data_IF_713178527807
#
_entry.id   IF_713178527807
#
_cell.length_a   1.000
_cell.length_b   1.000
_cell.length_c   1.000
_cell.angle_alpha   90.00
_cell.angle_beta   90.00
_cell.angle_gamma   90.00
#
_symmetry.space_group_name_H-M   'P 1'
#
loop_
_entity.id
_entity.type
_entity.pdbx_description
1 polymer ?
#
# COMPACT_ATOMS: atom_id res chain seq x y z
N UNK A 1 3.83 1.37 -26.08
CA UNK A 1 2.13 0.94 -25.56
C UNK A 1 2.18 0.92 -24.39
N UNK A 2 1.48 1.27 -23.97
CA UNK A 2 1.24 1.11 -22.38
C UNK A 2 0.46 -0.10 -21.99
N UNK A 3 1.42 -0.99 -21.34
CA UNK A 3 1.83 -2.13 -21.10
C UNK A 3 0.10 -2.61 -19.72
N UNK A 4 -0.80 -1.63 -18.98
CA UNK A 4 -1.78 -1.96 -18.78
C UNK A 4 -3.49 -1.21 -19.28
N UNK A 5 -3.48 -1.01 -20.68
CA UNK A 5 -4.49 -0.55 -21.73
C UNK A 5 -5.54 -1.41 -21.32
N UNK A 6 -6.44 -1.09 -21.13
CA UNK A 6 -8.11 -1.94 -20.77
C UNK A 6 -8.14 -2.28 -19.28
N UNK A 7 -6.89 -2.36 -18.56
CA UNK A 7 -7.19 -2.92 -17.41
C UNK A 7 -7.45 -2.01 -16.53
N UNK A 8 -8.03 -2.11 -15.15
CA UNK A 8 -9.01 -1.78 -13.98
C UNK A 8 -8.17 -2.11 -12.76
N UNK A 9 -7.64 -1.59 -12.62
CA UNK A 9 -6.31 -1.00 -10.50
C UNK A 9 -7.60 -0.82 -9.40
N UNK A 10 -7.84 -1.28 -8.60
CA UNK A 10 -7.96 -1.22 -7.42
C UNK A 10 -7.01 -1.14 -6.20
N UNK A 11 -6.66 0.92 -5.76
CA UNK A 11 -5.48 0.42 -4.98
C UNK A 11 -6.27 1.20 -3.57
N UNK A 12 -5.89 0.32 -2.33
CA UNK A 12 -6.21 0.94 -1.11
C UNK A 12 -4.97 2.07 -0.54
N UNK A 13 -6.12 2.76 0.04
CA UNK A 13 -5.14 3.48 1.24
C UNK A 13 -4.22 4.54 0.21
N UNK A 14 -4.91 5.22 -0.92
CA UNK A 14 -4.01 6.44 -2.04
C UNK A 14 -4.26 7.39 -1.32
N UNK A 15 -4.96 8.27 -0.17
CA UNK A 15 -5.32 9.20 -0.35
C UNK A 15 -4.29 10.48 0.20
N UNK A 16 -3.24 9.92 0.09
CA UNK A 16 -2.04 11.05 0.84
C UNK A 16 -1.04 11.46 -0.16
N UNK A 17 -0.85 12.71 -0.68
CA UNK A 17 0.13 13.52 -1.26
C UNK A 17 1.46 13.33 -1.32
N UNK A 18 2.01 12.93 -0.30
CA UNK A 18 3.68 12.05 -0.25
C UNK A 18 3.31 10.57 0.32
N UNK A 19 2.17 9.50 -0.65
CA UNK A 19 2.53 8.63 -0.25
C UNK A 19 2.47 7.39 -1.39
N UNK A 20 2.77 6.24 -1.08
CA UNK A 20 3.25 5.14 -2.49
C UNK A 20 1.98 5.24 -2.67
N UNK A 21 0.80 4.79 -1.75
CA UNK A 21 -0.21 4.75 -2.47
C UNK A 21 -1.00 5.76 -3.65
N UNK A 22 -0.50 7.01 -3.80
CA UNK A 22 -0.62 7.59 -4.37
C UNK A 22 -0.11 7.49 -6.09
N UNK A 23 1.14 7.23 -6.14
CA UNK A 23 2.24 6.92 -6.54
C UNK A 23 2.04 5.99 -7.17
N UNK A 24 1.79 4.66 -6.55
CA UNK A 24 0.94 3.75 -7.32
C UNK A 24 0.21 3.93 -8.48
N UNK A 25 -1.03 4.44 -8.11
CA UNK A 25 -2.22 5.16 -9.13
C UNK A 25 -1.65 5.80 -10.38
N UNK A 26 -0.99 7.00 -9.77
CA UNK A 26 -0.48 7.60 -11.08
C UNK A 26 0.23 6.79 -12.49
N UNK A 27 1.25 5.58 -11.36
CA UNK A 27 2.20 4.79 -12.54
C UNK A 27 1.24 3.95 -12.98
N UNK A 28 0.29 3.64 -12.28
CA UNK A 28 -0.95 2.32 -12.98
C UNK A 28 -1.67 3.08 -14.35
N UNK A 29 -1.85 4.58 -13.93
CA UNK A 29 -2.71 5.35 -14.88
C UNK A 29 -1.58 5.75 -16.18
N UNK A 30 -0.43 5.95 -15.90
CA UNK A 30 0.38 6.08 -16.76
C UNK A 30 0.60 5.03 -17.55
N UNK A 31 0.92 3.82 -17.02
CA UNK A 31 0.39 2.81 -17.80
C UNK A 31 -0.76 2.47 -18.67
N UNK A 32 -1.60 2.90 -18.69
CA UNK A 32 -3.09 2.95 -19.27
C UNK A 32 -4.08 2.20 -18.58
N UNK A 33 -4.04 2.12 -17.36
CA UNK A 33 -5.00 1.14 -16.40
C UNK A 33 -5.80 2.94 -15.86
N UNK A 34 -7.37 2.34 -15.69
CA UNK A 34 -8.31 2.64 -15.06
C UNK A 34 -8.53 2.76 -13.67
N UNK A 35 -8.90 3.78 -12.60
CA UNK A 35 -8.05 2.94 -11.49
C UNK A 35 -9.35 3.65 -10.92
N UNK A 36 -9.51 2.81 -9.56
CA UNK A 36 -10.29 3.07 -8.42
C UNK A 36 -9.55 3.43 -6.98
N UNK A 37 -9.55 4.33 -6.61
CA UNK A 37 -8.99 5.20 -5.67
C UNK A 37 -9.50 5.02 -4.21
N UNK A 38 -8.61 4.53 -3.43
CA UNK A 38 -9.82 4.36 -1.55
C UNK A 38 -9.08 4.65 -1.02
N UNK A 39 -9.72 5.41 0.32
CA UNK A 39 -8.66 5.60 1.50
C UNK A 39 -10.17 5.69 2.36
N UNK A 40 -9.94 5.41 3.91
CA UNK A 40 -10.79 5.80 4.76
C UNK A 40 -10.77 7.58 4.42
N UNK A 41 -12.58 7.81 4.69
CA UNK A 41 -12.67 8.62 4.70
C UNK A 41 -12.09 9.97 6.43
N UNK A 42 -11.62 10.91 5.73
CA UNK A 42 -10.80 12.42 6.81
C UNK A 42 -11.55 13.17 6.28
N UNK A 43 -11.49 14.22 8.10
CA UNK A 43 -11.32 15.45 7.83
C UNK A 43 -10.70 16.32 6.77
N UNK A 44 -10.91 16.95 6.47
CA UNK A 44 -9.60 18.14 5.83
C UNK A 44 -8.35 18.49 7.01
N UNK A 45 -9.14 19.12 7.86
CA UNK A 45 -8.37 19.36 9.08
C UNK A 45 -7.47 18.39 9.96
N UNK A 46 -7.46 17.04 9.54
CA UNK A 46 -6.94 15.83 9.97
C UNK A 46 -5.24 16.13 8.78
N UNK A 47 -5.44 16.17 7.66
CA UNK A 47 -4.40 16.12 6.74
C UNK A 47 -3.19 16.97 7.46
N UNK A 48 -2.12 16.64 7.01
CA UNK A 48 -0.68 17.46 7.47
C UNK A 48 -0.49 19.43 7.00
N UNK A 49 -0.33 19.55 7.46
CA UNK A 49 -0.01 20.97 7.14
C UNK A 49 0.23 21.56 5.47
N UNK A 50 1.34 20.75 4.58
CA UNK A 50 1.46 21.05 3.71
C UNK A 50 0.36 20.52 2.63
N UNK A 51 -0.80 19.74 2.97
CA UNK A 51 -1.43 19.17 2.34
C UNK A 51 -2.65 19.77 2.24
N UNK A 52 -2.86 20.62 3.78
CA UNK A 52 -3.73 21.91 3.98
C UNK A 52 -3.68 23.00 3.11
N UNK A 53 -2.51 23.37 3.27
CA UNK A 53 -2.03 24.35 2.39
C UNK A 53 -2.46 24.61 1.08
N UNK A 54 -2.29 23.56 0.25
CA UNK A 54 -2.11 22.88 -1.24
C UNK A 54 -3.70 22.94 -1.43
N UNK A 55 -4.70 22.74 -0.58
CA UNK A 55 -5.82 22.13 -0.81
C UNK A 55 -6.27 20.97 -0.98
N UNK A 56 -5.74 19.96 -0.75
CA UNK A 56 -5.94 18.36 -0.97
C UNK A 56 -7.03 18.04 -0.62
N UNK A 57 -7.42 17.35 -1.14
CA UNK A 57 -8.93 16.66 -1.04
C UNK A 57 -8.59 14.88 -0.70
N UNK A 58 -7.67 14.31 -0.39
CA UNK A 58 -7.43 13.46 -0.49
C UNK A 58 -7.68 12.14 -1.75
N UNK A 59 -8.55 11.12 -1.53
CA UNK A 59 -8.64 10.10 -2.90
C UNK A 59 -9.13 11.34 -3.68
N UNK A 60 -9.85 12.12 -3.96
CA UNK A 60 -10.51 12.83 -4.87
C UNK A 60 -9.45 13.67 -5.64
N UNK A 61 -8.34 14.33 -5.25
CA UNK A 61 -7.41 15.00 -5.69
C UNK A 61 -6.50 13.97 -6.26
N UNK A 62 -6.11 12.79 -6.13
CA UNK A 62 -5.57 11.80 -6.57
C UNK A 62 -6.61 11.42 -7.70
N UNK A 63 -7.42 11.11 -7.97
CA UNK A 63 -8.10 11.19 -9.03
C UNK A 63 -8.28 12.09 -10.27
N UNK A 64 -8.75 13.00 -9.28
CA UNK A 64 -8.07 14.56 -10.33
C UNK A 64 -7.07 14.39 -11.18
N UNK A 65 -6.33 13.92 -10.64
CA UNK A 65 -4.64 13.55 -11.22
C UNK A 65 -4.60 12.70 -12.47
N UNK A 66 -5.35 11.62 -12.31
CA UNK A 66 -5.73 10.37 -13.28
C UNK A 66 -6.87 10.60 -14.57
N UNK A 67 -7.97 11.52 -13.90
CA UNK A 67 -8.52 12.05 -15.15
C UNK A 67 -7.85 12.83 -15.87
N UNK A 68 -6.88 14.03 -15.61
CA UNK A 68 -6.12 14.75 -15.98
C UNK A 68 -5.00 14.37 -17.15
N UNK A 69 -5.09 12.81 -16.94
CA UNK A 69 -3.63 11.74 -17.77
C UNK A 69 -4.84 10.87 -18.87
N UNK A 70 -5.78 11.71 -18.96
CA UNK A 70 -6.76 11.27 -20.05
C UNK A 70 -7.64 9.29 -19.45
N UNK A 71 -7.40 9.34 -17.84
CA UNK A 71 -8.11 7.83 -17.93
C UNK A 71 -9.56 8.26 -16.80
N UNK A 72 -10.09 6.68 -16.90
CA UNK A 72 -10.94 7.10 -15.91
C UNK A 72 -10.27 7.01 -14.49
N UNK A 73 -11.34 7.69 -13.45
CA UNK A 73 -10.88 7.30 -12.45
C UNK A 73 -12.04 7.47 -10.89
N UNK A 74 -12.13 6.49 -10.41
CA UNK A 74 -13.26 6.32 -9.15
C UNK A 74 -12.41 6.51 -8.21
N UNK A 75 -12.83 7.67 -7.15
CA UNK A 75 -12.92 7.80 -5.62
C UNK A 75 -13.53 7.10 -4.93
N UNK A 76 -13.92 6.59 -3.96
CA UNK A 76 -14.02 5.43 -3.27
C UNK A 76 -13.67 5.91 -1.90
N UNK A 77 -14.62 6.61 -1.03
CA UNK A 77 -14.08 6.54 0.88
C UNK A 77 -14.49 5.10 1.00
N UNK A 78 -13.22 4.30 1.54
CA UNK A 78 -13.53 2.75 1.70
C UNK A 78 -12.82 2.68 3.00
N UNK A 79 -13.75 2.06 4.43
CA UNK A 79 -12.40 2.02 5.68
C UNK A 79 -12.37 0.23 5.04
N UNK A 80 -11.54 0.04 5.12
CA UNK A 80 -10.97 -1.67 4.91
C UNK A 80 -11.20 -3.11 6.04
N UNK A 81 -12.01 -2.10 7.39
CA UNK A 81 -12.28 -3.02 8.21
C UNK A 81 -13.59 -3.18 7.92
N UNK A 82 -14.44 -2.32 7.14
CA UNK A 82 -15.40 -2.14 6.99
C UNK A 82 -15.92 -3.57 5.65
N UNK A 83 -16.90 -4.61 6.09
CA UNK A 83 -17.04 -5.45 4.76
C UNK A 83 -18.37 -4.63 3.78
N UNK A 84 -19.46 -3.61 4.03
CA UNK A 84 -20.15 -2.98 3.16
C UNK A 84 -19.87 -2.19 2.80
N UNK A 85 -18.36 -1.23 3.23
CA UNK A 85 -17.64 -0.44 2.57
C UNK A 85 -16.62 -0.73 1.12
N UNK A 86 -16.25 -1.88 1.77
CA UNK A 86 -15.98 -2.94 0.58
C UNK A 86 -16.56 -3.83 -0.70
N UNK A 87 -17.78 -3.93 -0.17
CA UNK A 87 -18.72 -4.46 -0.73
C UNK A 87 -19.32 -3.23 -2.02
N UNK A 88 -19.90 -2.16 -1.84
CA UNK A 88 -20.06 -1.19 -2.26
C UNK A 88 -18.87 -0.48 -3.24
N UNK A 89 -17.27 -0.79 -2.74
CA UNK A 89 -16.41 -0.29 -3.31
C UNK A 89 -15.70 -1.53 -4.92
N UNK A 90 -16.05 -2.55 -4.37
CA UNK A 90 -16.57 -3.58 -5.84
C UNK A 90 -17.35 -3.40 -6.58
N UNK A 91 -18.76 -2.93 -5.88
CA UNK A 91 -19.79 -2.85 -7.11
C UNK A 91 -19.75 -1.75 -7.90
N UNK A 92 -19.38 -0.47 -7.21
CA UNK A 92 -19.26 0.65 -7.90
C UNK A 92 -18.07 0.43 -9.00
N UNK A 93 -17.24 0.04 -8.81
CA UNK A 93 -15.42 -0.63 -9.53
C UNK A 93 -16.59 -1.37 -10.81
N UNK A 94 -17.17 -2.37 -10.91
CA UNK A 94 -17.94 -2.92 -11.75
C UNK A 94 -18.85 -2.28 -12.47
N UNK A 95 -20.00 -1.57 -11.89
CA UNK A 95 -20.50 -0.64 -12.78
C UNK A 95 -19.73 0.41 -13.78
N UNK A 96 -19.08 0.74 -12.67
CA UNK A 96 -18.80 1.94 -13.71
C UNK A 96 -17.69 1.56 -14.66
N UNK A 97 -17.15 0.95 -14.01
CA UNK A 97 -15.32 0.87 -14.88
C UNK A 97 -15.56 -0.93 -15.46
N UNK A 98 -16.44 -1.67 -15.34
CA UNK A 98 -16.28 -2.90 -15.86
C UNK A 98 -15.97 -4.39 -15.12
N UNK A 99 -15.19 -4.24 -14.07
CA UNK A 99 -14.47 -5.06 -13.29
C UNK A 99 -13.10 -4.36 -12.57
N UNK A 100 -12.68 -5.53 -11.88
CA UNK A 100 -11.43 -5.63 -11.34
C UNK A 100 -9.88 -6.42 -11.70
N UNK A 101 -8.98 -6.06 -12.80
CA UNK A 101 -8.21 -6.56 -12.68
C UNK A 101 -7.19 -6.76 -11.90
N UNK A 102 -6.52 -5.54 -11.05
CA UNK A 102 -5.43 -5.58 -10.64
C UNK A 102 -5.94 -4.91 -9.10
N UNK A 103 -5.59 -5.70 -8.12
CA UNK A 103 -5.75 -5.04 -7.02
C UNK A 103 -4.50 -4.73 -6.03
N UNK A 104 -4.39 -3.91 -5.67
CA UNK A 104 -3.03 -3.38 -4.57
C UNK A 104 -3.63 -2.82 -3.38
N UNK A 105 -3.30 -3.66 -1.86
CA UNK A 105 -3.36 -3.74 -1.20
C UNK A 105 -2.16 -2.81 -0.50
N UNK A 106 -1.95 -1.82 -0.36
CA UNK A 106 -1.39 -0.33 0.33
C UNK A 106 -1.75 -0.14 1.61
N UNK A 107 -3.51 -0.09 2.35
CA UNK A 107 -4.13 0.52 3.37
C UNK A 107 -3.56 -0.67 4.29
N UNK A 108 -2.46 0.80 4.86
CA UNK A 108 -1.94 0.43 6.59
C UNK A 108 -2.03 1.31 7.52
N UNK A 109 -2.12 1.15 8.77
CA UNK A 109 -1.29 1.68 10.28
C UNK A 109 -0.11 1.98 10.36
N UNK A 110 0.50 2.94 10.37
CA UNK A 110 1.69 3.04 10.24
C UNK A 110 2.25 2.57 12.03
N UNK A 111 3.88 2.24 11.79
CA UNK A 111 3.96 2.07 13.09
C UNK A 111 4.26 2.87 14.15
N UNK A 112 3.93 4.32 14.10
CA UNK A 112 3.68 5.30 15.09
C UNK A 112 2.42 4.69 15.68
N UNK A 113 1.32 4.07 14.93
CA UNK A 113 0.53 3.73 15.39
C UNK A 113 0.81 2.59 16.50
N UNK A 114 1.06 3.09 17.61
CA UNK A 114 1.09 2.00 18.85
C UNK A 114 2.44 1.45 18.90
N UNK A 115 3.53 2.24 18.49
CA UNK A 115 4.56 1.95 19.10
C UNK A 115 5.26 1.93 20.24
N UNK A 116 5.66 0.94 20.74
CA UNK A 116 5.85 0.47 22.19
C UNK A 116 6.61 -0.92 22.11
N UNK A 117 7.34 -0.99 22.98
CA UNK A 117 8.32 -2.44 23.47
C UNK A 117 6.52 -3.20 23.71
N UNK A 118 6.68 -4.37 23.14
CA UNK A 118 6.13 -5.45 23.25
C UNK A 118 4.86 -5.81 24.38
N UNK A 119 6.25 -5.36 25.58
CA UNK A 119 5.15 -5.64 27.14
C UNK A 119 4.44 -4.72 27.59
N UNK A 120 5.00 -3.33 26.52
CA UNK A 120 4.23 -2.08 27.00
C UNK A 120 2.75 -1.51 26.34
N UNK A 121 3.04 -2.57 24.89
CA UNK A 121 2.04 -2.41 23.85
C UNK A 121 0.18 -2.09 24.56
N UNK A 122 -0.14 -1.31 25.10
CA UNK A 122 -1.87 -1.54 24.83
C UNK A 122 -2.84 -2.49 23.83
N UNK A 123 -3.60 -2.95 24.23
CA UNK A 123 -4.51 -4.25 23.78
C UNK A 123 -4.93 -3.00 22.69
N UNK A 124 -5.43 -1.94 22.82
CA UNK A 124 -6.28 -1.44 21.68
C UNK A 124 -5.63 -1.07 20.64
N UNK A 125 -3.65 -0.54 20.34
CA UNK A 125 -2.82 -0.40 19.52
C UNK A 125 -3.06 -1.63 19.45
N UNK A 126 -2.45 -2.98 19.69
CA UNK A 126 -2.05 -3.74 18.78
C UNK A 126 -3.53 -4.64 17.94
N UNK A 127 -4.81 -4.24 18.61
CA UNK A 127 -5.93 -4.51 17.94
C UNK A 127 -5.96 -3.54 16.53
N UNK A 128 -6.15 -2.38 17.15
CA UNK A 128 -6.12 -1.72 15.99
C UNK A 128 -5.18 -2.10 14.81
N UNK A 129 -3.96 -2.15 14.75
CA UNK A 129 -3.09 -2.08 14.11
C UNK A 129 -3.55 -3.29 13.27
N UNK A 130 -4.16 -4.65 14.11
CA UNK A 130 -4.10 -6.06 13.46
C UNK A 130 -5.56 -5.76 12.71
N UNK A 131 -6.43 -5.49 12.92
CA UNK A 131 -7.78 -4.94 12.05
C UNK A 131 -7.44 -4.00 10.85
N UNK A 132 -6.29 -3.04 11.09
CA UNK A 132 -6.46 -2.51 9.51
C UNK A 132 -5.23 -3.11 8.71
N UNK A 133 -3.99 -3.77 9.04
CA UNK A 133 -3.19 -4.00 8.42
C UNK A 133 -3.34 -5.66 7.98
N UNK A 134 -4.09 -6.57 8.68
CA UNK A 134 -4.31 -7.66 8.58
C UNK A 134 -5.75 -8.18 8.14
N UNK A 135 -6.93 -7.95 9.00
CA UNK A 135 -7.92 -8.08 8.81
C UNK A 135 -8.55 -7.36 7.73
N UNK A 136 -8.44 -6.06 7.59
CA UNK A 136 -8.63 -5.52 6.02
C UNK A 136 -8.31 -5.66 4.82
N UNK A 137 -6.80 -6.56 5.01
CA UNK A 137 -6.03 -6.84 3.59
C UNK A 137 -7.03 -8.15 3.61
N UNK A 138 -6.98 -8.71 4.68
CA UNK A 138 -8.01 -10.16 3.89
C UNK A 138 -9.47 -9.92 3.83
N UNK A 139 -10.13 -9.02 4.00
CA UNK A 139 -11.52 -8.18 3.62
C UNK A 139 -11.53 -7.68 2.32
N UNK A 140 -10.44 -7.40 1.79
CA UNK A 140 -10.21 -6.78 0.47
C UNK A 140 -9.76 -7.93 -0.31
N UNK A 141 -9.04 -8.94 -0.21
CA UNK A 141 -8.61 -9.39 -1.18
C UNK A 141 -10.18 -10.72 -1.07
N UNK A 142 -11.03 -10.96 -0.63
CA UNK A 142 -12.50 -11.86 -0.59
C UNK A 142 -12.75 -10.90 -1.40
N UNK A 143 -13.40 -10.22 -0.78
CA UNK A 143 -14.00 -9.31 -2.03
C UNK A 143 -13.87 -8.99 -3.60
N UNK A 144 -12.73 -8.10 -3.81
CA UNK A 144 -11.87 -8.34 -4.87
C UNK A 144 -11.67 -9.45 -5.42
N UNK A 145 -11.12 -10.58 -4.93
CA UNK A 145 -10.86 -11.78 -5.25
C UNK A 145 -11.91 -12.50 -5.78
N UNK A 146 -13.13 -12.47 -5.57
CA UNK A 146 -13.93 -13.02 -5.97
C UNK A 146 -14.58 -12.62 -7.59
N UNK A 147 -14.50 -11.52 -7.49
CA UNK A 147 -14.90 -10.33 -8.33
C UNK A 147 -13.62 -11.16 -10.11
N UNK A 148 -12.39 -11.22 -9.31
CA UNK A 148 -11.03 -11.18 -10.50
C UNK A 148 -11.44 -12.70 -10.76
N UNK A 149 -11.58 -13.85 -10.16
CA UNK A 149 -11.97 -15.15 -10.76
C UNK A 149 -13.45 -14.64 -11.59
N UNK A 150 -14.32 -14.19 -11.45
CA UNK A 150 -15.46 -13.86 -12.23
C UNK A 150 -15.15 -13.40 -13.89
N UNK A 151 -13.72 -12.67 -13.58
CA UNK A 151 -13.38 -11.93 -14.54
C UNK A 151 -12.63 -12.56 -15.28
N UNK A 152 -11.85 -13.97 -14.96
CA UNK A 152 -10.78 -14.96 -15.51
C UNK A 152 -9.39 -14.59 -15.03
N UNK A 153 -9.07 -13.72 -14.07
CA UNK A 153 -7.74 -13.45 -13.91
C UNK A 153 -7.23 -12.05 -13.35
N UNK A 154 -6.36 -12.27 -12.97
CA UNK A 154 -5.94 -10.87 -12.61
C UNK A 154 -4.54 -10.92 -11.86
N UNK A 155 -4.04 -9.54 -11.27
CA UNK A 155 -3.03 -9.52 -10.24
C UNK A 155 -3.01 -9.15 -9.31
N UNK A 156 -2.81 -9.78 -7.87
CA UNK A 156 -3.10 -8.94 -6.53
C UNK A 156 -1.25 -8.72 -5.84
N UNK A 157 -0.88 -7.46 -6.12
CA UNK A 157 -0.18 -6.98 -5.00
C UNK A 157 -0.19 -6.37 -3.48
N UNK A 158 0.48 -7.10 -2.48
CA UNK A 158 0.54 -6.29 -1.54
C UNK A 158 1.76 -5.69 -0.99
N UNK A 159 0.86 -4.48 -0.75
CA UNK A 159 2.32 -3.80 0.10
C UNK A 159 2.80 -4.07 1.64
N UNK A 160 3.50 -4.56 1.54
CA UNK A 160 4.19 -5.11 2.68
C UNK A 160 5.31 -3.82 3.11
N UNK A 161 6.85 -4.43 3.99
CA UNK A 161 7.97 -3.93 4.19
C UNK A 161 9.10 -4.54 4.78
N UNK A 162 9.76 -4.02 4.85
CA UNK A 162 11.42 -4.50 5.42
C UNK A 162 10.83 -5.23 6.69
N UNK A 163 9.94 -4.30 7.45
CA UNK A 163 9.47 -5.28 8.83
C UNK A 163 8.62 -6.41 8.48
N UNK A 164 8.36 -6.65 7.43
CA UNK A 164 7.92 -8.06 7.40
C UNK A 164 8.79 -9.36 6.82
N UNK A 165 10.37 -8.81 6.80
CA UNK A 165 11.32 -9.51 6.84
C UNK A 165 12.30 -9.65 7.99
N UNK A 166 12.27 -8.78 8.90
CA UNK A 166 13.07 -8.87 9.94
C UNK A 166 11.79 -8.22 11.34
N UNK A 167 12.30 -8.81 12.70
CA UNK A 167 12.23 -7.96 13.53
C UNK A 167 12.59 -6.36 14.02
N UNK A 168 12.16 -5.82 14.25
CA UNK A 168 12.01 -3.92 14.19
C UNK A 168 11.88 -3.95 16.19
N UNK A 169 12.51 -3.72 16.88
CA UNK A 169 12.22 -2.80 18.38
C UNK A 169 11.64 -1.84 18.27
N UNK A 170 10.18 -1.66 18.98
CA UNK A 170 9.14 -1.16 19.13
C UNK A 170 7.95 -1.18 17.81
N UNK A 171 8.28 -2.34 17.23
CA UNK A 171 7.31 -2.58 16.07
C UNK A 171 6.35 -3.28 16.04
N UNK A 172 6.37 -3.56 17.20
CA UNK A 172 5.04 -5.15 17.96
C UNK A 172 4.04 -5.37 16.48
N UNK A 173 2.53 -4.89 16.80
CA UNK A 173 1.61 -5.53 15.75
C UNK A 173 2.18 -5.07 14.47
N UNK A 174 2.95 -4.09 14.05
CA UNK A 174 3.05 -3.55 12.82
C UNK A 174 4.12 -4.85 11.97
N UNK A 175 5.17 -5.34 12.55
CA UNK A 175 6.08 -6.20 12.44
C UNK A 175 4.85 -7.59 12.06
N UNK A 176 4.25 -7.83 12.93
CA UNK A 176 3.88 -9.32 13.28
C UNK A 176 2.75 -9.31 11.88
N UNK A 177 1.94 -8.18 11.67
CA UNK A 177 0.97 -8.01 10.29
C UNK A 177 1.56 -8.14 9.09
N UNK A 178 2.96 -7.26 9.06
CA UNK A 178 3.87 -7.54 7.78
C UNK A 178 4.22 -8.88 7.42
N UNK A 179 4.85 -9.73 8.51
CA UNK A 179 5.15 -10.90 8.21
C UNK A 179 3.84 -11.97 7.88
N UNK A 180 2.81 -11.75 8.57
CA UNK A 180 1.64 -12.52 8.69
C UNK A 180 1.24 -12.52 6.96
N UNK A 181 1.30 -11.08 6.43
CA UNK A 181 0.72 -10.74 4.89
C UNK A 181 1.83 -12.13 4.05
N UNK A 182 3.16 -12.03 4.33
CA UNK A 182 3.70 -12.87 3.34
C UNK A 182 3.26 -14.61 3.47
N UNK A 183 2.82 -14.92 4.63
CA UNK A 183 2.12 -16.10 5.14
C UNK A 183 0.70 -16.71 3.82
N UNK A 184 -0.03 -15.28 3.86
CA UNK A 184 -1.14 -15.43 3.45
C UNK A 184 -1.11 -15.38 1.53
N UNK A 185 -0.03 -14.17 1.71
CA UNK A 185 0.13 -13.83 -0.12
C UNK A 185 0.64 -15.58 -0.46
N UNK A 186 1.50 -16.51 -0.12
CA UNK A 186 1.67 -17.98 -0.41
C UNK A 186 0.51 -18.50 -0.46
N UNK A 187 -0.11 -18.91 0.20
CA UNK A 187 -1.59 -19.60 0.27
C UNK A 187 -2.08 -19.41 -0.52
N UNK A 188 -2.44 -18.11 -1.25
CA UNK A 188 -3.67 -17.32 -2.07
C UNK A 188 -2.76 -17.63 -3.40
N UNK A 189 -1.39 -17.86 -3.10
CA UNK A 189 -0.60 -17.82 -4.59
C UNK A 189 -0.91 -19.60 -5.17
N UNK A 190 -1.06 -20.15 -3.92
CA UNK A 190 -1.20 -21.68 -4.34
C UNK A 190 -2.24 -21.52 -4.94
N UNK A 191 -3.91 -21.08 -3.87
CA UNK A 191 -4.84 -21.55 -4.19
C UNK A 191 -5.70 -20.81 -5.46
N UNK A 192 -5.15 -19.86 -5.96
CA UNK A 192 -5.39 -19.07 -7.30
C UNK A 192 -4.57 -18.93 -8.42
N UNK A 193 -3.69 -19.59 -8.67
CA UNK A 193 -3.28 -19.78 -9.70
C UNK A 193 -3.42 -20.74 -10.93
N UNK A 194 -4.51 -21.51 -10.28
CA UNK A 194 -5.23 -22.12 -11.93
C UNK A 194 -6.15 -21.31 -12.01
N UNK A 195 -7.00 -20.46 -11.40
CA UNK A 195 -7.67 -19.16 -12.04
C UNK A 195 -7.04 -17.74 -12.41
N UNK A 196 -5.45 -18.04 -12.86
CA UNK A 196 -5.23 -16.93 -13.48
C UNK A 196 -4.94 -16.16 -13.00
N UNK A 197 -4.59 -15.76 -11.46
CA UNK A 197 -4.82 -15.04 -10.87
C UNK A 197 -3.36 -15.11 -9.96
N UNK A 198 -2.29 -13.91 -10.37
CA UNK A 198 -1.00 -13.78 -9.28
C UNK A 198 -1.13 -12.96 -8.15
N UNK A 199 -0.38 -13.49 -7.32
CA UNK A 199 -0.55 -12.69 -5.87
C UNK A 199 1.30 -12.58 -5.61
N UNK A 200 1.77 -11.65 -5.27
CA UNK A 200 2.86 -10.95 -4.96
C UNK A 200 2.70 -9.95 -3.90
N UNK A 201 4.33 -9.61 -3.54
CA UNK A 201 4.33 -8.97 -2.23
C UNK A 201 5.15 -7.91 -2.88
N UNK A 202 4.89 -6.64 -2.50
CA UNK A 202 6.15 -5.33 -2.50
C UNK A 202 6.56 -5.31 -1.06
N UNK A 203 8.15 -5.18 -0.77
CA UNK A 203 8.62 -4.97 0.59
C UNK A 203 9.53 -3.66 0.70
N UNK A 204 8.69 -2.61 0.87
CA UNK A 204 9.67 -1.19 0.96
C UNK A 204 10.21 -1.31 2.22
N UNK A 205 11.92 -0.55 1.95
CA UNK A 205 12.55 0.19 2.86
C UNK A 205 12.09 1.72 3.07
N UNK A 206 12.91 2.27 3.81
CA UNK A 206 12.60 3.59 4.12
C UNK A 206 12.38 4.46 2.57
N UNK A 207 11.62 4.67 2.70
CA UNK A 207 11.06 5.62 1.63
C UNK A 207 10.49 6.99 2.12
N UNK A 208 11.17 7.81 1.24
CA UNK A 208 10.31 9.16 0.77
C UNK A 208 9.27 9.62 1.40
N UNK A 209 8.59 9.26 2.04
CA UNK A 209 7.29 9.94 2.78
C UNK A 209 6.37 10.37 4.03
N UNK A 210 5.48 11.36 4.03
CA UNK A 210 5.14 11.47 5.65
C UNK A 210 4.75 10.44 6.54
N UNK A 211 5.18 9.78 6.45
CA UNK A 211 4.60 8.25 7.67
C UNK A 211 6.15 7.89 7.85
N UNK A 212 6.92 7.62 6.95
CA UNK A 212 8.35 7.52 7.13
C UNK A 212 9.20 8.83 8.50
N UNK A 213 8.73 10.07 7.50
CA UNK A 213 8.95 11.60 8.13
C UNK A 213 8.50 11.60 9.70
N UNK A 214 7.08 11.22 10.05
CA UNK A 214 6.74 10.83 11.61
C UNK A 214 7.69 9.74 12.16
N UNK A 215 8.11 8.06 11.54
CA UNK A 215 8.58 7.31 12.00
C UNK A 215 9.99 7.75 12.40
N UNK A 216 10.69 8.48 11.50
CA UNK A 216 12.47 9.37 12.19
C UNK A 216 11.88 10.40 13.27
N UNK A 217 10.65 11.44 13.07
CA UNK A 217 10.67 12.08 14.17
C UNK A 217 10.43 11.32 15.57
N UNK A 218 9.56 10.15 15.75
CA UNK A 218 9.86 9.61 16.69
C UNK A 218 11.18 9.06 17.41
N UNK A 219 12.17 8.88 16.44
CA UNK A 219 13.10 8.32 16.85
C UNK A 219 14.23 9.33 17.45
N UNK A 220 13.88 10.24 16.61
CA UNK A 220 14.56 11.32 17.65
C UNK A 220 14.16 11.91 18.83
N UNK A 221 12.54 11.58 19.05
CA UNK A 221 11.95 12.19 20.42
C UNK A 221 12.25 10.95 21.46
N UNK A 222 12.46 9.80 21.19
CA UNK A 222 12.94 8.09 22.39
C UNK A 222 14.31 8.72 22.76
N UNK A 223 14.96 8.90 21.57
CA UNK A 223 16.42 9.04 22.05
C UNK A 223 16.80 10.35 22.46
N UNK A 224 15.87 11.28 22.58
CA UNK A 224 16.32 12.70 22.98
C UNK A 224 17.20 13.67 22.04
N UNK A 225 17.24 13.31 20.69
CA UNK A 225 18.22 13.88 19.68
C UNK A 225 17.88 15.14 19.32
N UNK A 226 18.27 15.95 18.21
CA UNK A 226 17.75 16.72 17.72
C UNK A 226 17.47 16.57 16.58
N UNK A 227 15.91 17.08 15.76
CA UNK A 227 15.12 17.06 15.02
C UNK A 227 15.85 16.44 13.19
N UNK A 228 15.79 15.55 12.92
CA UNK A 228 16.37 15.27 11.11
C UNK A 228 17.42 14.28 11.50
N UNK A 229 17.79 13.88 13.21
CA UNK A 229 19.17 12.89 13.46
C UNK A 229 19.35 11.70 13.06
N UNK A 230 18.14 11.37 13.68
CA UNK A 230 17.59 9.86 12.56
C UNK A 230 17.66 9.50 11.17
N UNK A 231 16.98 10.40 10.49
CA UNK A 231 16.69 10.78 9.04
C UNK A 231 18.07 10.11 8.75
N UNK A 232 18.81 11.17 9.43
CA UNK A 232 20.30 11.46 8.55
C UNK A 232 21.36 10.10 9.09
N UNK A 233 21.23 9.48 10.22
CA UNK A 233 21.48 8.13 10.36
C UNK A 233 21.40 7.12 9.91
N UNK A 234 20.14 7.10 9.30
CA UNK A 234 19.21 5.81 8.62
C UNK A 234 19.76 6.24 6.72
N UNK A 235 19.99 7.35 6.05
CA UNK A 235 20.47 7.29 5.15
C UNK A 235 21.53 6.93 5.04
N UNK A 236 22.72 7.47 6.10
CA UNK A 236 24.04 7.21 5.53
C UNK A 236 24.06 5.47 5.93
N UNK A 237 23.76 4.74 6.39
CA UNK A 237 23.47 3.51 6.57
C UNK A 237 23.28 2.31 5.78
N UNK A 238 21.92 3.15 4.17
CA UNK A 238 21.40 2.41 3.69
C UNK A 238 22.54 2.72 2.36
N UNK A 239 22.45 1.54 1.46
CA UNK A 239 23.76 0.96 0.69
C UNK A 239 23.44 2.04 -0.45
N UNK A 240 22.46 2.53 -0.94
CA UNK A 240 22.32 3.39 -2.02
C UNK A 240 22.67 4.90 -1.08
N UNK A 241 23.12 4.49 -0.14
CA UNK A 241 22.81 6.06 0.49
C UNK A 241 21.48 7.06 0.35
N UNK A 242 20.78 7.22 -0.03
CA UNK A 242 19.60 7.63 0.45
C UNK A 242 18.06 6.72 0.79
N UNK A 243 17.03 7.33 0.56
CA UNK A 243 16.06 7.02 0.86
C UNK A 243 15.31 6.78 -0.27
N UNK A 244 14.32 5.31 -0.79
CA UNK A 244 13.78 5.32 -1.70
C UNK A 244 12.84 6.58 -2.31
N UNK A 245 12.40 6.95 -3.63
CA UNK A 245 11.17 8.10 -3.43
C UNK A 245 10.11 6.69 -3.40
N UNK A 246 8.56 7.66 -3.96
CA UNK A 246 7.83 6.37 -4.33
C UNK A 246 7.46 6.28 -5.59
N UNK A 247 8.13 6.70 -6.51
CA UNK A 247 8.23 6.48 -8.10
C UNK A 247 8.85 4.84 -7.88
N UNK A 248 9.72 4.95 -7.30
CA UNK A 248 10.51 3.78 -7.46
C UNK A 248 9.75 2.43 -6.64
N UNK A 249 9.48 2.35 -5.75
CA UNK A 249 8.10 1.58 -5.30
C UNK A 249 7.11 1.38 -6.21
N UNK A 250 6.26 2.58 -6.98
CA UNK A 250 5.47 2.23 -7.59
C UNK A 250 6.00 1.55 -9.01
N UNK A 251 7.05 1.72 -9.55
CA UNK A 251 7.62 1.20 -10.64
C UNK A 251 7.41 -0.38 -10.37
N UNK A 252 8.06 -0.85 -9.52
CA UNK A 252 8.04 -2.43 -9.13
C UNK A 252 6.49 -2.83 -9.17
N UNK A 253 5.68 -1.87 -8.53
CA UNK A 253 3.85 -2.27 -8.63
C UNK A 253 3.68 -2.53 -9.91
N UNK A 254 3.80 -1.87 -10.57
CA UNK A 254 3.42 -1.56 -12.55
C UNK A 254 3.61 -2.64 -13.28
N UNK A 255 5.08 -3.29 -12.56
CA UNK A 255 5.82 -4.15 -13.18
C UNK A 255 4.86 -5.64 -12.96
N UNK A 256 4.34 -5.48 -11.71
CA UNK A 256 3.80 -7.16 -11.10
C UNK A 256 2.66 -6.67 -11.57
N UNK A 257 1.66 -5.59 -11.52
CA UNK A 257 0.59 -5.35 -12.57
C UNK A 257 0.26 -6.27 -13.71
N UNK A 258 1.35 -5.42 -14.71
CA UNK A 258 1.57 -6.64 -15.78
C UNK A 258 1.80 -7.71 -16.70
N UNK A 259 1.77 -7.84 -17.79
CA UNK A 259 1.96 -8.93 -18.20
C UNK A 259 3.81 -9.43 -18.21
N UNK A 260 4.47 -8.66 -18.02
CA UNK A 260 5.90 -8.78 -18.31
C UNK A 260 6.38 -9.59 -16.65
N UNK A 261 5.64 -9.78 -15.55
CA UNK A 261 5.89 -11.06 -14.69
C UNK A 261 4.50 -11.58 -14.52
N UNK A 262 4.56 -12.31 -15.47
CA UNK A 262 3.30 -13.15 -16.13
C UNK A 262 3.67 -14.81 -15.47
N UNK A 263 4.74 -14.89 -15.20
CA UNK A 263 5.52 -15.72 -14.81
C UNK A 263 5.29 -15.81 -13.15
N UNK A 264 5.20 -14.88 -12.73
CA UNK A 264 5.49 -14.47 -10.72
C UNK A 264 4.51 -14.74 -9.75
N UNK A 265 4.16 -15.25 -9.08
CA UNK A 265 3.26 -15.83 -8.19
C UNK A 265 3.98 -16.41 -6.72
N UNK A 266 3.31 -15.80 -5.61
CA UNK A 266 4.14 -16.10 -4.51
C UNK A 266 5.05 -15.74 -4.02
N UNK A 267 5.98 -14.37 -4.72
CA UNK A 267 7.15 -13.66 -4.62
C UNK A 267 7.36 -12.68 -3.91
N UNK A 268 8.11 -12.63 -2.94
CA UNK A 268 8.55 -11.26 -2.13
C UNK A 268 9.61 -10.26 -2.68
N UNK A 269 9.10 -9.09 -3.64
CA UNK A 269 10.51 -8.46 -3.85
C UNK A 269 10.48 -7.63 -2.64
N UNK A 270 11.52 -7.19 -2.72
CA UNK A 270 12.61 -5.95 -1.58
C UNK A 270 13.12 -4.92 -2.64
N UNK A 271 12.74 -3.87 -2.31
CA UNK A 271 12.95 -2.56 -2.84
C UNK A 271 13.23 -1.43 -1.78
N UNK A 272 14.64 -1.92 -1.35
CA UNK A 272 14.98 -0.97 -0.23
C UNK A 272 16.27 -0.31 0.16
N UNK A 273 17.13 -0.92 -1.21
CA UNK A 273 18.38 0.19 -1.47
C UNK A 273 19.11 -1.28 -1.10
N UNK A 274 19.12 -2.20 -0.82
CA UNK A 274 19.55 -3.37 -0.63
C UNK A 274 20.12 -3.29 0.91
N UNK A 275 18.89 -2.88 1.62
CA UNK A 275 18.89 -3.17 3.03
C UNK A 275 18.79 -4.40 3.62
N UNK A 276 17.91 -5.21 2.49
CA UNK A 276 17.78 -6.90 2.79
C UNK A 276 17.97 -7.49 1.38
N UNK A 277 19.39 -8.38 1.43
CA UNK A 277 19.95 -9.21 0.42
C UNK A 277 18.81 -10.84 0.47
N UNK A 278 17.56 -11.34 0.91
CA UNK A 278 17.14 -12.66 1.50
C UNK A 278 16.14 -12.65 0.25
#
# INVERSE_FOLDING_TARGET
MTRLEGRVALVTGAGRYRGIGRAIVLRLAEEGADVVVTARARDASSFPPHEQEMGWKGIESVAEEVRGMGRRALAVDCDVTDKDDLQRTVDAAVAELGGIDILVNNAALPSEAGAAPILEMTDENWYETVDVNLHGLYHTIRAVGREMVKGGGGSIINISSTAGRIGIPNYGAYCATKWAMHGLTQQLALELARQNIRVNIVCPGSTDTDMMDGTFGRYDEVAGQEPGTSKAAIRRALLMGRQATVEEQAAVVAFLASDDSSYMTGQALNVDGGSRMD
#
